data_IF_154338662770
#
_entry.id   IF_154338662770
#
_cell.length_a   1.000
_cell.length_b   1.000
_cell.length_c   1.000
_cell.angle_alpha   90.00
_cell.angle_beta   90.00
_cell.angle_gamma   90.00
#
_symmetry.space_group_name_H-M   'P 1'
#
loop_
_entity.id
_entity.type
_entity.pdbx_description
1 polymer ?
#
# COMPACT_ATOMS: atom_id res chain seq x y z
N UNK A 1 9.65 -18.80 -22.78
CA UNK A 1 10.34 -18.18 -22.09
C UNK A 1 10.77 -18.16 -20.45
N UNK A 2 12.38 -18.45 -20.50
CA UNK A 2 12.80 -18.49 -18.94
C UNK A 2 12.50 -17.61 -18.04
N UNK A 3 11.82 -17.81 -16.64
CA UNK A 3 11.75 -16.50 -15.85
C UNK A 3 12.79 -16.12 -14.83
N UNK A 4 14.28 -17.24 -15.00
CA UNK A 4 14.89 -16.99 -14.10
C UNK A 4 16.32 -16.56 -15.49
N UNK A 5 17.23 -15.69 -15.16
CA UNK A 5 18.25 -15.48 -15.77
C UNK A 5 19.57 -15.61 -15.35
N UNK A 6 19.61 -15.97 -13.98
CA UNK A 6 20.88 -16.24 -12.73
C UNK A 6 21.50 -15.06 -12.90
N UNK A 7 21.37 -13.66 -13.63
CA UNK A 7 22.29 -12.30 -13.77
C UNK A 7 22.14 -11.57 -11.79
N UNK A 8 20.82 -12.21 -10.99
CA UNK A 8 21.07 -11.91 -9.64
C UNK A 8 21.50 -12.58 -8.59
N UNK A 9 21.72 -13.95 -8.73
CA UNK A 9 22.95 -14.67 -7.94
C UNK A 9 24.11 -14.10 -7.10
N UNK A 10 24.86 -13.24 -7.83
CA UNK A 10 25.82 -12.58 -7.01
C UNK A 10 25.45 -11.54 -6.14
N UNK A 11 24.42 -11.43 -5.60
CA UNK A 11 23.65 -9.96 -4.86
C UNK A 11 23.55 -8.88 -5.35
N UNK A 12 23.59 -8.43 -6.90
CA UNK A 12 22.85 -7.42 -7.38
C UNK A 12 22.09 -7.63 -8.67
N UNK A 13 20.93 -6.73 -8.76
CA UNK A 13 19.90 -6.01 -10.02
C UNK A 13 20.24 -5.28 -10.57
N UNK A 14 19.51 -4.95 -11.50
CA UNK A 14 19.14 -3.42 -12.40
C UNK A 14 18.01 -3.09 -12.51
N UNK A 15 17.91 -1.13 -12.04
CA UNK A 15 17.33 -0.37 -11.95
C UNK A 15 16.81 -0.18 -13.53
N UNK A 16 15.36 0.33 -13.77
CA UNK A 16 15.21 0.91 -15.08
C UNK A 16 16.26 1.98 -15.24
N UNK A 17 16.54 2.03 -16.81
CA UNK A 17 17.48 2.80 -17.15
C UNK A 17 18.95 1.98 -17.00
N UNK A 18 19.05 0.49 -16.53
CA UNK A 18 20.42 0.39 -16.58
C UNK A 18 21.13 0.03 -15.51
N UNK A 19 21.04 0.96 -14.37
CA UNK A 19 22.21 1.41 -13.26
C UNK A 19 22.12 -0.16 -12.29
N UNK A 20 23.24 -0.84 -12.78
CA UNK A 20 23.23 -1.97 -11.79
C UNK A 20 23.50 -1.56 -10.23
N UNK A 21 22.71 -2.12 -9.13
CA UNK A 21 22.83 -1.77 -8.04
C UNK A 21 22.91 -2.86 -7.13
N UNK A 22 23.14 -3.26 -5.74
CA UNK A 22 23.06 -4.13 -4.66
C UNK A 22 21.64 -4.30 -4.43
N UNK A 23 21.10 -5.78 -4.18
CA UNK A 23 19.61 -6.17 -4.14
C UNK A 23 19.53 -5.49 -2.84
N UNK A 24 20.63 -4.68 -1.79
CA UNK A 24 20.14 -4.23 -0.20
C UNK A 24 19.54 -2.29 -0.91
N UNK A 25 19.95 -2.24 -2.08
CA UNK A 25 19.88 -0.85 -2.77
C UNK A 25 18.59 -0.04 -2.22
N UNK A 26 18.25 1.04 -1.83
CA UNK A 26 17.09 2.01 -1.23
C UNK A 26 16.10 1.60 -2.23
N UNK A 27 16.69 1.98 -3.54
CA UNK A 27 15.26 1.98 -4.69
C UNK A 27 14.67 0.20 -4.59
N UNK A 28 15.50 -0.91 -4.48
CA UNK A 28 15.13 -2.38 -4.38
C UNK A 28 14.18 -2.47 -3.31
N UNK A 29 14.73 -2.00 -1.85
CA UNK A 29 14.05 -1.92 -0.84
C UNK A 29 12.33 -1.02 -0.87
N UNK A 30 12.66 -0.16 -1.59
CA UNK A 30 11.58 0.71 -1.72
C UNK A 30 10.22 0.18 -2.60
N UNK A 31 10.14 0.16 -3.75
CA UNK A 31 9.60 -0.83 -4.50
C UNK A 31 9.38 -2.30 -4.05
N UNK A 32 10.16 -3.30 -3.82
CA UNK A 32 10.02 -4.41 -2.79
C UNK A 32 8.80 -4.31 -1.81
N UNK A 33 9.18 -3.48 -0.92
CA UNK A 33 8.02 -3.18 0.06
C UNK A 33 6.59 -2.27 -0.31
N UNK A 34 6.06 -1.87 -1.33
CA UNK A 34 5.19 -1.53 -2.46
C UNK A 34 4.57 -2.56 -2.81
N UNK A 35 5.54 -3.44 -3.72
CA UNK A 35 5.43 -5.06 -3.71
C UNK A 35 4.64 -5.73 -2.89
N UNK A 36 5.13 -5.89 -1.68
CA UNK A 36 4.47 -6.70 -0.42
C UNK A 36 3.02 -6.30 -0.20
N UNK A 37 3.44 -4.73 0.00
CA UNK A 37 1.68 -4.50 0.19
C UNK A 37 0.86 -4.81 -0.66
N UNK A 38 1.04 -4.93 -2.24
CA UNK A 38 -0.04 -5.18 -3.31
C UNK A 38 0.17 -6.77 -3.15
N UNK A 39 0.78 -7.53 -2.86
CA UNK A 39 0.08 -8.71 -2.27
C UNK A 39 -0.80 -9.18 -0.71
N UNK A 40 -0.59 -8.28 0.20
CA UNK A 40 -0.95 -8.23 1.09
C UNK A 40 -2.64 -7.64 0.90
N UNK A 41 -2.52 -6.50 -0.27
CA UNK A 41 -4.24 -6.21 -0.81
C UNK A 41 -4.72 -6.68 -1.29
N UNK A 42 -4.30 -8.08 -2.16
CA UNK A 42 -4.85 -9.08 -2.64
C UNK A 42 -5.31 -10.05 -2.01
N UNK A 43 -4.41 -10.65 -0.95
CA UNK A 43 -5.15 -11.49 0.66
C UNK A 43 -6.08 -10.56 1.16
N UNK A 44 -5.80 -9.67 1.65
CA UNK A 44 -7.16 -9.00 2.05
C UNK A 44 -8.26 -8.96 1.32
N UNK A 45 -8.22 -8.83 -0.06
CA UNK A 45 -9.76 -9.02 -0.98
C UNK A 45 -10.10 -10.17 -1.27
N UNK A 46 -9.33 -11.06 -1.21
CA UNK A 46 -9.41 -12.67 -0.96
C UNK A 46 -10.46 -13.24 0.16
N UNK A 47 -9.54 -13.04 1.38
CA UNK A 47 -9.89 -12.94 2.69
C UNK A 47 -11.73 -12.32 2.72
N UNK A 48 -11.63 -10.68 2.17
CA UNK A 48 -12.97 -10.28 2.57
C UNK A 48 -14.26 -11.00 1.60
N UNK A 49 -14.22 -11.65 0.48
CA UNK A 49 -14.87 -12.57 -0.13
C UNK A 49 -15.13 -13.94 0.45
N UNK A 50 -14.11 -14.23 0.90
CA UNK A 50 -14.54 -15.34 1.75
C UNK A 50 -15.60 -15.83 2.98
N UNK A 51 -15.35 -14.08 3.25
CA UNK A 51 -16.43 -14.18 4.67
C UNK A 51 -17.56 -13.36 4.52
N UNK A 52 -17.92 -13.10 2.63
CA UNK A 52 -19.28 -12.19 2.25
C UNK A 52 -19.08 -11.08 2.28
N UNK A 53 -18.09 -10.51 2.48
CA UNK A 53 -17.84 -9.09 2.50
C UNK A 53 -17.64 -8.45 0.97
N UNK A 54 -18.56 -7.86 0.51
CA UNK A 54 -18.34 -7.22 -0.65
C UNK A 54 -18.69 -5.84 -0.97
N UNK A 55 -18.37 -5.23 -2.12
CA UNK A 55 -18.58 -3.90 -2.11
C UNK A 55 -16.97 -2.74 -2.22
N UNK A 56 -15.78 -4.18 -2.63
CA UNK A 56 -14.72 -3.24 -2.31
C UNK A 56 -13.39 -3.91 -2.97
N UNK A 57 -14.27 -4.99 -4.38
CA UNK A 57 -13.48 -5.20 -5.15
C UNK A 57 -13.09 -4.05 -6.28
N UNK A 58 -13.59 -2.94 -6.69
CA UNK A 58 -13.02 -2.29 -7.78
C UNK A 58 -11.84 -0.82 -7.00
N UNK A 59 -12.30 -0.81 -6.00
CA UNK A 59 -11.28 -0.44 -4.47
C UNK A 59 -9.72 -1.19 -4.63
N UNK A 60 -9.74 -2.21 -4.27
CA UNK A 60 -8.67 -3.36 -4.40
C UNK A 60 -8.14 -2.86 -5.28
N UNK A 61 -8.51 -3.80 -6.76
CA UNK A 61 -8.04 -3.90 -8.58
C UNK A 61 -7.57 -2.02 -8.11
N UNK A 62 -8.16 -1.27 -8.22
CA UNK A 62 -7.52 0.19 -8.16
C UNK A 62 -6.23 0.59 -7.49
N UNK A 63 -6.25 0.48 -6.37
CA UNK A 63 -5.11 0.40 -5.35
C UNK A 63 -4.28 -0.46 -6.06
N UNK A 64 -4.25 -1.46 -6.20
CA UNK A 64 -2.93 -2.56 -6.80
C UNK A 64 -2.26 -1.71 -8.17
N UNK A 65 -3.37 -1.08 -9.07
CA UNK A 65 -2.75 -0.87 -10.35
C UNK A 65 -2.16 0.61 -9.84
N UNK A 66 -2.18 1.55 -8.70
CA UNK A 66 -1.69 2.78 -8.62
C UNK A 66 -0.33 2.45 -7.58
N UNK A 67 -0.30 1.28 -7.09
CA UNK A 67 1.06 0.67 -6.35
C UNK A 67 1.63 0.03 -7.42
N UNK A 68 1.39 -0.76 -8.58
CA UNK A 68 2.35 -0.90 -9.71
C UNK A 68 2.68 0.07 -10.18
N UNK A 69 2.14 1.29 -10.69
CA UNK A 69 2.50 2.76 -10.86
C UNK A 69 3.92 3.39 -9.98
N UNK A 70 3.21 3.08 -8.85
CA UNK A 70 4.11 3.38 -7.35
C UNK A 70 5.87 2.37 -7.64
N UNK A 71 5.46 1.67 -7.93
CA UNK A 71 6.50 0.28 -7.98
C UNK A 71 7.90 0.91 -8.99
N UNK A 72 7.18 0.81 -10.35
CA UNK A 72 7.53 1.52 -11.22
C UNK A 72 8.45 2.90 -11.18
N UNK A 73 7.74 4.03 -10.90
CA UNK A 73 8.77 5.08 -10.71
C UNK A 73 9.55 4.84 -9.54
N UNK A 74 9.75 4.19 -8.49
CA UNK A 74 10.46 4.01 -7.54
C UNK A 74 11.90 2.69 -8.02
N UNK A 75 11.09 2.09 -9.12
CA UNK A 75 12.75 1.03 -9.81
C UNK A 75 13.49 1.64 -10.54
N UNK A 76 13.31 3.60 -11.08
CA UNK A 76 14.14 4.26 -11.68
C UNK A 76 15.25 4.45 -11.41
N UNK A 77 16.43 4.12 -11.95
CA UNK A 77 17.88 4.76 -11.47
C UNK A 77 18.57 5.65 -12.20
N UNK A 78 19.20 6.12 -11.88
CA UNK A 78 20.32 7.13 -12.35
C UNK A 78 20.46 7.15 -14.11
N UNK A 79 19.76 8.33 -14.62
CA UNK A 79 19.81 8.46 -16.16
C UNK A 79 18.40 7.59 -16.95
N UNK A 80 17.69 6.93 -15.80
CA UNK A 80 16.52 6.26 -16.35
C UNK A 80 15.39 6.86 -16.87
N UNK A 81 14.39 6.63 -17.12
CA UNK A 81 13.46 7.43 -17.83
C UNK A 81 12.39 6.49 -17.95
N UNK A 82 10.48 6.89 -17.24
CA UNK A 82 9.64 5.84 -17.62
C UNK A 82 8.99 7.08 -18.53
N UNK A 83 8.24 6.35 -19.24
CA UNK A 83 6.97 6.80 -19.93
C UNK A 83 5.49 6.83 -19.39
N UNK A 84 5.91 6.64 -17.63
CA UNK A 84 4.59 6.69 -16.43
C UNK A 84 4.91 7.65 -15.80
N UNK A 85 3.59 8.58 -15.53
CA UNK A 85 4.04 9.89 -14.95
C UNK A 85 3.11 9.27 -13.63
N UNK A 86 3.67 10.09 -12.87
CA UNK A 86 3.31 10.15 -11.10
C UNK A 86 1.32 9.79 -11.09
N UNK A 87 1.40 9.34 -9.64
CA UNK A 87 -0.04 9.45 -9.53
C UNK A 87 -0.73 10.32 -9.87
N UNK A 88 -1.92 10.59 -10.27
CA UNK A 88 -2.60 11.30 -10.83
C UNK A 88 -3.47 12.08 -9.63
N UNK A 89 -3.45 13.28 -9.20
CA UNK A 89 -4.53 14.14 -7.97
C UNK A 89 -5.61 13.42 -8.11
N UNK A 90 -6.25 12.90 -8.57
CA UNK A 90 -7.46 12.41 -8.71
C UNK A 90 -7.74 10.96 -7.94
N UNK A 91 -6.44 10.27 -8.00
CA UNK A 91 -6.59 8.90 -7.40
C UNK A 91 -6.20 8.95 -5.71
N UNK A 92 -5.80 10.13 -5.13
CA UNK A 92 -5.87 10.70 -3.71
C UNK A 92 -6.75 11.29 -3.34
N UNK A 93 -7.51 12.12 -4.17
CA UNK A 93 -9.31 12.74 -4.31
C UNK A 93 -10.11 11.42 -3.68
N UNK A 94 -9.64 10.37 -4.75
CA UNK A 94 -10.94 9.29 -4.30
C UNK A 94 -10.81 8.49 -3.12
N UNK A 95 -9.55 8.45 -2.62
CA UNK A 95 -9.33 8.19 -1.39
C UNK A 95 -9.93 8.58 -0.41
N UNK A 96 -9.85 9.63 -0.74
CA UNK A 96 -10.79 10.96 0.07
C UNK A 96 -12.02 10.65 0.43
N UNK A 97 -12.45 10.42 -0.53
CA UNK A 97 -13.79 10.37 -0.82
C UNK A 97 -14.42 9.17 -0.39
N UNK A 98 -13.40 8.35 -0.62
CA UNK A 98 -14.29 6.65 -0.10
C UNK A 98 -13.92 6.73 1.71
N UNK A 99 -12.76 7.68 2.60
CA UNK A 99 -12.68 7.39 3.37
C UNK A 99 -13.93 8.13 4.22
N UNK A 100 -14.32 9.26 3.64
CA UNK A 100 -15.19 9.98 4.15
C UNK A 100 -16.50 9.16 4.16
N UNK A 101 -16.75 8.73 2.79
CA UNK A 101 -18.05 7.38 3.05
C UNK A 101 -18.07 6.77 4.00
N UNK A 102 -16.88 6.15 3.59
CA UNK A 102 -16.98 4.82 4.84
C UNK A 102 -17.29 5.27 6.21
N UNK A 103 -16.91 6.64 6.58
CA UNK A 103 -16.98 6.97 7.96
C UNK A 103 -18.10 7.20 7.82
N UNK A 104 -19.05 7.55 7.52
CA UNK A 104 -20.68 8.30 7.85
C UNK A 104 -21.40 6.04 8.15
N UNK A 105 -20.57 5.29 8.12
CA UNK A 105 -21.30 4.48 8.24
C UNK A 105 -21.00 3.87 9.92
N UNK A 106 -19.81 4.45 10.56
CA UNK A 106 -19.00 4.35 11.64
C UNK A 106 -19.20 5.36 12.98
N UNK A 107 -19.29 4.53 14.31
CA UNK A 107 -19.74 5.04 15.43
C UNK A 107 -18.25 5.90 15.68
N UNK A 108 -18.03 7.31 16.21
CA UNK A 108 -17.09 8.46 16.19
C UNK A 108 -15.95 7.47 16.86
N UNK A 109 -14.56 8.14 16.59
CA UNK A 109 -13.37 7.89 17.52
C UNK A 109 -13.41 8.30 18.69
N UNK A 110 -13.48 7.85 19.91
CA UNK A 110 -13.61 7.82 21.01
C UNK A 110 -12.10 7.24 21.67
N UNK A 111 -11.39 6.15 21.81
CA UNK A 111 -9.95 5.68 21.81
C UNK A 111 -9.69 5.59 21.09
N UNK A 112 -8.02 5.18 21.29
CA UNK A 112 -7.19 4.15 20.16
C UNK A 112 -7.48 2.70 20.17
N UNK A 113 -7.54 1.73 19.37
CA UNK A 113 -8.18 0.77 18.39
C UNK A 113 -6.35 -0.34 18.92
N UNK A 114 -6.97 -1.60 19.19
CA UNK A 114 -5.73 -2.61 19.10
C UNK A 114 -6.20 -3.35 17.65
N UNK A 115 -5.40 -3.42 16.59
CA UNK A 115 -5.63 -4.45 15.91
C UNK A 115 -6.34 -6.33 16.38
N UNK A 116 -7.16 -6.54 15.76
CA UNK A 116 -7.82 -7.71 16.24
C UNK A 116 -8.98 -8.11 15.53
N UNK A 117 -9.70 -9.15 17.01
CA UNK A 117 -11.16 -9.05 16.99
C UNK A 117 -11.40 -10.24 15.73
N UNK A 118 -11.03 -9.87 14.19
CA UNK A 118 -11.33 -10.96 13.46
C UNK A 118 -10.27 -10.87 12.29
N UNK A 119 -9.82 -12.05 11.42
CA UNK A 119 -8.69 -12.23 10.70
C UNK A 119 -8.81 -11.06 9.59
N UNK A 120 -9.87 -10.75 9.04
CA UNK A 120 -9.69 -9.90 7.76
C UNK A 120 -9.24 -8.52 8.60
N UNK A 121 -10.03 -8.32 9.33
CA UNK A 121 -9.07 -7.01 10.44
C UNK A 121 -8.15 -6.75 10.44
N UNK A 122 -7.49 -7.90 11.07
CA UNK A 122 -5.75 -7.69 11.57
C UNK A 122 -5.23 -7.88 9.62
N UNK A 123 -5.49 -8.23 8.68
CA UNK A 123 -4.88 -7.83 7.39
C UNK A 123 -5.30 -7.05 7.37
N UNK A 124 -6.22 -5.80 7.50
CA UNK A 124 -6.24 -4.57 7.34
C UNK A 124 -5.58 -4.12 7.61
N UNK A 125 -5.28 -4.03 9.37
CA UNK A 125 -4.60 -3.28 9.99
C UNK A 125 -2.63 -4.19 9.29
N UNK A 126 -2.29 -4.95 9.27
CA UNK A 126 -1.03 -5.31 8.38
C UNK A 126 -1.31 -4.87 7.08
N UNK A 127 -1.67 -4.41 6.23
CA UNK A 127 -1.77 -3.61 5.07
C UNK A 127 -1.57 -2.25 5.45
N UNK A 128 -2.38 -1.79 6.39
CA UNK A 128 -2.09 -0.35 7.02
C UNK A 128 -0.50 0.18 7.59
N UNK A 129 0.35 -1.04 8.01
CA UNK A 129 1.32 -0.98 8.71
C UNK A 129 2.64 -1.26 7.80
N UNK A 130 2.44 -1.91 6.63
CA UNK A 130 2.80 -1.83 5.54
C UNK A 130 2.86 -0.79 4.75
N UNK A 131 1.82 -0.46 4.70
CA UNK A 131 1.59 0.84 3.43
C UNK A 131 2.39 2.39 4.34
N UNK A 132 2.72 2.33 5.11
CA UNK A 132 3.36 3.15 6.47
C UNK A 132 4.60 3.00 6.32
N UNK A 133 5.08 1.74 6.06
CA UNK A 133 6.60 1.50 5.60
C UNK A 133 6.64 1.50 4.42
N UNK A 134 5.77 1.22 3.20
CA UNK A 134 6.15 1.69 1.78
C UNK A 134 6.71 2.76 1.65
N UNK A 135 5.51 3.92 2.69
CA UNK A 135 5.42 5.60 2.21
C UNK A 135 7.08 6.23 3.06
N UNK A 136 7.63 5.75 3.97
CA UNK A 136 8.90 6.30 4.24
C UNK A 136 10.44 5.57 3.55
N UNK A 137 9.84 4.30 3.14
CA UNK A 137 10.96 3.77 1.93
C UNK A 137 10.97 4.64 0.81
N UNK A 138 9.87 4.77 0.55
CA UNK A 138 9.54 5.73 -1.18
C UNK A 138 10.31 6.78 -0.80
N UNK A 139 10.01 7.50 0.67
CA UNK A 139 10.47 8.77 0.40
C UNK A 139 12.21 8.78 1.05
N UNK A 140 12.89 8.10 1.03
CA UNK A 140 14.18 7.65 0.66
C UNK A 140 15.20 7.76 -0.55
N UNK A 141 13.86 7.29 -1.50
CA UNK A 141 14.66 7.02 -2.88
C UNK A 141 14.09 8.95 -3.59
N UNK A 142 14.02 9.72 -2.92
CA UNK A 142 13.59 10.88 -3.20
C UNK A 142 14.89 11.82 -3.24
N UNK A 143 15.46 12.31 -4.83
CA UNK A 143 17.00 12.84 -4.62
C UNK A 143 16.44 14.81 -5.27
N UNK A 144 17.45 15.58 -5.33
CA UNK A 144 17.06 16.40 -5.52
C UNK A 144 16.68 16.24 -7.04
N UNK A 145 16.77 15.51 -8.16
CA UNK A 145 16.02 15.72 -9.39
C UNK A 145 15.08 14.99 -9.66
N UNK A 146 14.44 13.95 -8.27
CA UNK A 146 12.90 13.02 -9.12
C UNK A 146 12.41 13.54 -7.50
N UNK A 147 10.85 13.85 -7.96
CA UNK A 147 10.30 13.85 -6.81
C UNK A 147 8.77 13.26 -7.24
N UNK A 148 8.16 12.36 -6.93
CA UNK A 148 6.91 11.86 -6.62
C UNK A 148 6.04 12.59 -5.90
N UNK A 149 5.31 13.39 -5.85
CA UNK A 149 4.72 13.98 -4.86
C UNK A 149 3.53 13.31 -4.18
N UNK A 150 2.64 12.85 -5.54
CA UNK A 150 1.68 12.09 -5.32
C UNK A 150 1.69 10.73 -5.33
N UNK A 151 2.40 10.23 -5.54
CA UNK A 151 2.80 8.84 -5.16
C UNK A 151 3.03 8.68 -3.55
N UNK A 152 3.96 9.84 -2.76
CA UNK A 152 4.27 9.88 -1.78
C UNK A 152 2.54 10.31 -0.77
N UNK A 153 1.50 11.20 -1.23
CA UNK A 153 0.57 11.69 -0.82
C UNK A 153 -0.73 10.54 -0.86
N UNK A 154 -0.54 9.66 -2.00
CA UNK A 154 -1.10 8.47 -2.59
C UNK A 154 -1.24 7.96 -1.28
N UNK A 155 0.31 7.17 -0.74
CA UNK A 155 0.86 6.27 0.32
C UNK A 155 0.43 6.65 1.38
N UNK A 156 0.07 7.77 1.91
CA UNK A 156 -0.27 8.06 3.16
C UNK A 156 -1.63 7.93 2.94
N UNK A 157 -2.15 8.10 2.53
CA UNK A 157 -3.93 8.42 2.30
C UNK A 157 -4.58 7.05 1.86
N UNK A 158 -4.08 6.35 1.72
CA UNK A 158 -4.20 4.97 1.75
C UNK A 158 -4.30 4.28 3.11
N UNK A 159 -2.96 4.21 3.68
CA UNK A 159 -2.88 4.45 5.03
C UNK A 159 -3.98 4.14 6.20
N UNK A 160 -4.73 5.88 5.64
CA UNK A 160 -5.74 6.03 6.56
C UNK A 160 -7.37 5.46 5.52
N UNK A 161 -7.06 5.52 4.24
CA UNK A 161 -8.08 4.61 4.27
C UNK A 161 -8.65 3.05 4.58
N UNK A 162 -6.99 2.72 4.55
CA UNK A 162 -6.69 0.62 5.40
C UNK A 162 -7.33 0.93 6.63
N UNK A 163 -7.22 1.87 7.60
CA UNK A 163 -7.88 2.16 8.76
C UNK A 163 -8.88 2.23 9.01
N UNK A 164 -10.00 2.83 8.19
CA UNK A 164 -10.92 3.40 8.17
C UNK A 164 -11.66 1.89 7.34
N UNK A 165 -11.53 1.33 6.60
CA UNK A 165 -11.91 -0.16 6.13
C UNK A 165 -11.81 -1.10 7.23
N UNK A 166 -10.50 -1.33 8.36
CA UNK A 166 -10.80 -1.95 8.99
C UNK A 166 -11.36 -1.61 10.23
N UNK A 167 -12.28 -0.84 10.44
CA UNK A 167 -13.12 -0.62 11.01
C UNK A 167 -14.75 -0.86 10.78
N UNK A 168 -14.90 -0.49 9.61
CA UNK A 168 -16.10 -1.28 8.70
C UNK A 168 -16.04 -2.42 8.43
N UNK A 169 -15.16 -3.48 8.37
CA UNK A 169 -14.76 -4.83 8.20
C UNK A 169 -15.35 -5.14 9.73
N UNK A 170 -15.24 -4.44 10.72
CA UNK A 170 -15.26 -4.98 12.13
C UNK A 170 -16.76 -4.94 12.53
N UNK A 171 -17.56 -3.25 11.92
CA UNK A 171 -18.90 -3.72 11.66
C UNK A 171 -19.76 -4.52 10.94
N UNK A 172 -19.23 -4.73 9.50
CA UNK A 172 -19.73 -6.05 8.51
C UNK A 172 -19.66 -6.98 9.12
N UNK A 173 -18.60 -7.76 9.66
CA UNK A 173 -18.27 -8.84 10.57
C UNK A 173 -18.88 -9.37 11.48
N UNK A 174 -19.42 -8.07 12.10
CA UNK A 174 -20.56 -8.53 13.16
C UNK A 174 -19.65 -8.92 14.86
N UNK A 175 -18.38 -8.18 14.92
CA UNK A 175 -17.25 -8.37 15.57
C UNK A 175 -16.90 -6.74 16.60
N UNK A 176 -16.13 -7.02 16.86
CA UNK A 176 -16.15 -5.86 18.21
C UNK A 176 -14.46 -5.10 18.17
N UNK A 177 -14.25 -3.80 18.21
CA UNK A 177 -13.13 -2.95 18.22
C UNK A 177 -12.51 -3.17 19.61
N UNK A 178 -11.30 -4.07 19.73
CA UNK A 178 -10.29 -3.96 20.84
C UNK A 178 -10.10 -2.42 21.30
N UNK A 179 -10.58 -2.13 22.38
CA UNK A 179 -10.48 -0.47 22.84
C UNK A 179 -8.83 -0.69 23.64
N UNK A 180 -7.63 0.38 23.20
CA UNK A 180 -6.98 0.17 24.36
C UNK A 180 -7.24 0.83 25.63
N UNK A 181 -6.73 0.86 26.37
CA UNK A 181 -7.07 1.19 28.16
C UNK A 181 -5.45 1.22 28.63
N UNK A 182 -4.89 2.31 29.22
CA UNK A 182 -3.98 2.19 30.04
C UNK A 182 -4.13 1.74 31.15
N UNK A 183 -2.91 0.88 31.60
CA UNK A 183 -2.60 0.40 33.29
C UNK A 183 -3.06 1.36 34.05
#
# INVERSE_FOLDING_TARGET
>A
MKIYTKSGDSGQTTLIGGQRVPKYDVHVEAYGTVDELSAHIAMLYDMMSLYGVSGFEEDCVSIQKNLMVIESLLAVGEGGSLKIEDIKPERVAYLEQRIDTLSEELPPIERFTIPGGHIVVSESHICRTLCRRAERKALLVETATVAYPNAYAYLNRLSDYLYILGRVLTVRLNTNEILWEPE
#
